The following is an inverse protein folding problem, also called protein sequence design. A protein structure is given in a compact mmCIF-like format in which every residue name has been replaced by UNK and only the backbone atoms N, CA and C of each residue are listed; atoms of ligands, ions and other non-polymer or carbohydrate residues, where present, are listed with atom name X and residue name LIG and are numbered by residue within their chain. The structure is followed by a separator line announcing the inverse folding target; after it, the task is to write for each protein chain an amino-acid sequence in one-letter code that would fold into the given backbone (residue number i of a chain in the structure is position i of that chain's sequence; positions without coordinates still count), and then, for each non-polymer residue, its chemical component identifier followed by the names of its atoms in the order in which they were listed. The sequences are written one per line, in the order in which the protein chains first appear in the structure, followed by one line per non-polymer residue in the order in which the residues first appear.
data_IF_849243550168
#
_entry.id   IF_849243550168
#
_cell.length_a   1.000
_cell.length_b   1.000
_cell.length_c   1.000
_cell.angle_alpha   90.00
_cell.angle_beta   90.00
_cell.angle_gamma   90.00
#
_symmetry.space_group_name_H-M   'P 1'
#
loop_
_entity.id
_entity.type
_entity.pdbx_description
1 polymer ?
#
# COMPACT_ATOMS: atom_id res chain seq x y z
N UNK A 1 -12.87 -2.07 3.51
CA UNK A 1 -13.47 -2.92 2.72
C UNK A 1 -13.76 -4.38 3.02
N UNK A 2 -12.87 -4.48 4.41
CA UNK A 2 -13.20 -6.46 4.59
C UNK A 2 -12.87 -7.20 4.18
N UNK A 3 -12.30 -7.24 2.84
CA UNK A 3 -11.56 -8.35 1.76
C UNK A 3 -9.90 -8.06 1.56
N UNK A 4 -9.32 -6.81 2.43
CA UNK A 4 -8.06 -6.60 1.92
C UNK A 4 -7.57 -6.05 1.14
N UNK A 5 -8.46 -5.31 0.14
CA UNK A 5 -8.14 -4.64 -1.04
C UNK A 5 -8.14 -3.12 -0.73
N UNK A 6 -8.66 -2.50 0.00
CA UNK A 6 -8.67 -0.76 -0.01
C UNK A 6 -7.16 -0.39 0.64
N UNK A 7 -6.51 -1.29 1.38
CA UNK A 7 -5.21 -0.42 2.06
C UNK A 7 -5.54 0.10 3.50
N UNK A 8 -6.72 0.89 3.80
CA UNK A 8 -6.96 1.80 4.63
C UNK A 8 -6.78 1.38 5.87
N UNK A 9 -6.96 -0.16 6.64
CA UNK A 9 -6.28 -0.61 7.65
C UNK A 9 -5.58 -1.32 8.00
N UNK A 10 -3.99 -0.73 7.76
CA UNK A 10 -3.06 -1.32 7.60
C UNK A 10 -2.74 -0.97 9.10
N UNK A 11 -1.58 -1.54 9.98
CA UNK A 11 -1.33 -1.30 11.13
C UNK A 11 -0.02 -2.01 11.44
N UNK A 12 0.49 -1.67 12.94
CA UNK A 12 1.75 -2.74 13.02
C UNK A 12 0.57 -3.55 14.27
N UNK A 13 0.70 -4.95 13.92
CA UNK A 13 0.22 -6.02 14.72
C UNK A 13 0.89 -7.22 15.50
N UNK A 14 1.26 -6.99 16.73
CA UNK A 14 2.50 -8.23 17.52
C UNK A 14 3.94 -7.95 16.43
N UNK A 15 4.29 -6.12 16.07
CA UNK A 15 5.47 -6.25 15.46
C UNK A 15 5.44 -6.24 14.27
N UNK A 16 4.38 -6.61 13.34
CA UNK A 16 4.17 -6.71 12.17
C UNK A 16 3.31 -6.18 11.21
N UNK A 17 3.73 -5.15 10.41
CA UNK A 17 2.96 -3.91 9.88
C UNK A 17 1.89 -5.62 8.29
N UNK A 18 0.67 -5.28 8.90
CA UNK A 18 -0.05 -5.87 7.80
C UNK A 18 -1.88 -4.94 8.06
N UNK A 19 -2.98 -5.84 7.26
CA UNK A 19 -3.82 -5.29 6.79
C UNK A 19 -4.79 -6.15 8.31
N UNK A 20 -5.39 -5.63 9.46
CA UNK A 20 -6.62 -5.81 10.80
C UNK A 20 -7.32 -6.51 9.76
N UNK A 21 -8.04 -6.21 8.42
CA UNK A 21 -9.11 -7.02 8.15
C UNK A 21 -8.69 -8.65 7.51
N UNK A 22 -7.56 -8.85 7.42
CA UNK A 22 -6.74 -9.95 6.86
C UNK A 22 -6.32 -10.74 8.34
N UNK A 23 -6.26 -9.84 9.28
CA UNK A 23 -5.18 -10.77 10.58
C UNK A 23 -6.02 -11.43 11.46
N UNK A 24 -6.20 -12.37 11.68
CA UNK A 24 -6.58 -13.35 12.77
C UNK A 24 -6.50 -13.22 13.70
N UNK A 25 -7.42 -12.91 14.89
CA UNK A 25 -7.43 -12.97 15.93
C UNK A 25 -6.80 -14.87 16.43
N UNK A 26 -5.74 -14.62 17.15
CA UNK A 26 -5.55 -15.86 17.73
C UNK A 26 -5.88 -16.24 19.17
N UNK A 27 -6.34 -17.60 19.39
CA UNK A 27 -7.02 -17.41 20.85
C UNK A 27 -5.56 -18.78 21.56
N UNK A 28 -4.70 -18.61 20.57
CA UNK A 28 -3.87 -19.64 20.99
C UNK A 28 -2.44 -19.28 22.06
N UNK A 29 -2.40 -17.92 21.56
CA UNK A 29 -1.60 -16.79 22.64
C UNK A 29 -1.92 -17.17 23.62
N UNK A 30 -1.32 -17.08 25.45
CA UNK A 30 -1.75 -16.43 26.33
C UNK A 30 -1.59 -15.09 26.52
N UNK A 31 -0.62 -14.17 25.86
CA UNK A 31 -0.10 -13.39 25.49
C UNK A 31 -1.23 -11.73 24.90
N UNK A 32 -1.70 -10.66 25.16
CA UNK A 32 -2.17 -10.01 24.47
C UNK A 32 -1.93 -9.56 23.47
N UNK A 33 -2.59 -9.65 21.88
CA UNK A 33 -2.03 -8.67 21.10
C UNK A 33 -1.72 -7.46 21.30
N UNK A 34 -0.68 -7.12 20.78
CA UNK A 34 0.18 -5.56 20.81
C UNK A 34 -0.69 -4.85 19.18
N UNK A 35 -1.31 -4.00 19.23
CA UNK A 35 -1.58 -3.18 18.09
C UNK A 35 -1.27 -1.46 18.28
N UNK A 36 -0.34 -1.49 17.26
CA UNK A 36 -0.07 0.17 16.99
C UNK A 36 -0.28 0.39 15.64
N UNK A 37 0.10 2.51 15.88
CA UNK A 37 -0.23 2.61 14.43
C UNK A 37 0.88 2.36 13.43
N UNK A 38 0.83 2.55 12.45
CA UNK A 38 2.22 1.97 11.32
C UNK A 38 3.29 3.02 11.94
N UNK A 39 4.69 2.07 11.83
CA UNK A 39 5.79 2.55 11.93
C UNK A 39 5.98 3.89 11.82
N UNK A 40 6.83 5.02 12.91
CA UNK A 40 7.66 6.29 11.83
C UNK A 40 6.89 7.22 11.23
N UNK A 41 5.26 7.09 11.63
CA UNK A 41 4.60 7.91 11.28
C UNK A 41 3.88 8.90 12.38
N UNK A 42 4.08 10.19 11.46
CA UNK A 42 3.04 11.34 12.47
C UNK A 42 1.78 10.80 12.78
N UNK A 43 1.31 10.56 14.45
CA UNK A 43 -0.01 9.87 14.60
C UNK A 43 -0.87 11.39 14.75
N UNK A 44 -1.98 10.90 13.62
CA UNK A 44 -3.27 12.37 14.18
C UNK A 44 -4.03 12.11 15.33
N UNK A 45 -4.38 10.59 15.27
CA UNK A 45 -5.34 10.31 16.52
C UNK A 45 -4.86 8.46 16.33
N UNK A 46 -5.11 8.16 18.06
CA UNK A 46 -5.49 6.56 17.94
C UNK A 46 -3.93 5.98 16.91
N UNK A 47 -4.58 4.73 15.97
CA UNK A 47 -3.94 4.14 15.19
C UNK A 47 -4.55 4.82 13.53
N UNK A 48 -4.34 5.82 13.89
CA UNK A 48 -4.72 6.83 12.44
C UNK A 48 -3.26 7.39 12.20
N UNK A 49 -2.41 7.38 10.82
CA UNK A 49 -1.17 8.04 11.27
C UNK A 49 -1.53 9.09 9.79
N UNK A 50 -1.00 9.90 10.16
CA UNK A 50 -0.81 11.02 8.90
C UNK A 50 0.34 10.53 7.16
N UNK A 51 -1.35 10.66 6.59
CA UNK A 51 -0.35 9.74 5.35
C UNK A 51 -0.07 11.08 3.94
N UNK A 52 -0.05 12.24 4.36
CA UNK A 52 0.15 13.28 3.55
C UNK A 52 1.62 12.66 2.88
N UNK A 53 2.59 12.86 3.73
CA UNK A 53 4.42 12.61 3.36
C UNK A 53 4.03 11.12 2.02
N UNK A 54 3.25 9.97 2.41
CA UNK A 54 3.11 9.05 1.16
C UNK A 54 3.02 9.28 0.05
N UNK A 55 1.71 10.09 0.27
CA UNK A 55 0.65 10.65 -1.17
C UNK A 55 1.56 11.66 -1.90
N UNK A 56 2.02 12.39 -1.30
CA UNK A 56 2.97 13.47 -1.99
C UNK A 56 4.10 12.61 -2.27
N UNK A 57 4.52 11.49 -2.28
CA UNK A 57 5.74 11.19 -3.17
C UNK A 57 4.80 9.93 -4.26
N UNK A 58 3.82 9.43 -3.86
CA UNK A 58 3.21 8.82 -4.84
C UNK A 58 2.71 9.47 -6.23
N UNK A 59 2.57 11.03 -5.57
CA UNK A 59 2.37 12.01 -6.65
C UNK A 59 2.91 12.50 -7.49
N UNK A 60 4.43 12.43 -7.02
CA UNK A 60 5.78 12.67 -7.64
C UNK A 60 6.32 11.88 -9.14
N UNK A 61 5.78 10.42 -8.21
CA UNK A 61 6.12 9.59 -9.82
C UNK A 61 5.12 9.88 -10.76
N UNK A 62 4.31 10.96 -11.01
CA UNK A 62 3.20 10.82 -11.81
C UNK A 62 2.87 9.59 -12.43
N UNK A 63 2.18 8.82 -11.76
CA UNK A 63 1.85 7.23 -11.46
C UNK A 63 0.02 7.57 -12.87
N UNK A 64 0.43 7.84 -14.12
CA UNK A 64 -0.72 7.97 -15.32
C UNK A 64 0.22 7.60 -16.51
N UNK A 65 -0.37 7.34 -17.50
CA UNK A 65 0.00 7.06 -18.73
C UNK A 65 0.89 8.29 -19.59
N UNK A 66 2.27 8.00 -19.61
CA UNK A 66 2.47 9.64 -20.41
C UNK A 66 2.60 8.90 -21.62
N UNK A 67 2.28 9.64 -22.49
CA UNK A 67 2.19 9.56 -24.37
C UNK A 67 1.86 10.57 -25.16
N UNK A 68 2.56 10.87 -26.22
CA UNK A 68 2.81 12.04 -27.07
C UNK A 68 2.12 11.46 -28.40
N UNK A 69 1.77 10.57 -28.26
CA UNK A 69 1.19 9.55 -29.92
C UNK A 69 -0.51 9.23 -28.72
N UNK A 70 -1.65 9.25 -30.02
CA UNK A 70 -2.84 8.82 -29.69
C UNK A 70 -2.76 7.35 -30.64
N UNK A 71 -3.37 6.77 -30.48
CA UNK A 71 -3.60 5.43 -31.34
C UNK A 71 -4.19 5.43 -32.32
N UNK A 72 -3.36 4.95 -33.48
CA UNK A 72 -3.32 5.10 -35.09
C UNK A 72 -5.10 4.94 -35.29
N UNK A 73 -5.92 4.34 -35.18
CA UNK A 73 -7.51 3.97 -35.28
C UNK A 73 -8.29 5.15 -34.50
N UNK A 74 -7.70 5.75 -33.66
CA UNK A 74 -8.12 6.79 -32.52
C UNK A 74 -9.21 6.09 -30.94
N UNK A 75 -9.10 4.63 -31.07
CA UNK A 75 -9.71 3.64 -30.21
C UNK A 75 -8.71 3.31 -28.88
N UNK A 76 -7.88 2.34 -29.07
CA UNK A 76 -7.15 1.32 -27.89
C UNK A 76 -5.88 1.34 -27.75
N UNK A 77 -5.16 1.64 -26.82
CA UNK A 77 -3.66 1.26 -27.05
C UNK A 77 -3.76 -0.41 -26.89
N UNK A 78 -3.12 -1.31 -28.36
CA UNK A 78 -3.18 -2.26 -27.91
C UNK A 78 -1.56 -2.58 -27.85
N UNK A 79 -2.57 -3.66 -26.40
CA UNK A 79 -0.92 -4.19 -25.95
C UNK A 79 -0.85 -5.81 -26.05
N UNK A 80 0.16 -6.33 -26.12
CA UNK A 80 0.07 -8.23 -26.36
C UNK A 80 -0.20 -8.33 -24.78
N UNK A 81 -0.73 -9.82 -24.76
CA UNK A 81 -0.78 -10.67 -23.59
C UNK A 81 0.76 -10.85 -22.85
N UNK A 82 1.70 -10.55 -23.29
CA UNK A 82 3.01 -10.89 -23.06
C UNK A 82 3.50 -9.80 -22.02
N UNK A 83 2.86 -8.39 -22.83
CA UNK A 83 3.44 -6.91 -22.70
C UNK A 83 2.83 -6.47 -21.15
N UNK A 84 1.00 -7.27 -21.51
CA UNK A 84 0.78 -6.82 -20.01
C UNK A 84 0.92 -7.25 -18.77
N UNK A 85 1.58 -8.68 -18.97
CA UNK A 85 2.01 -9.35 -18.26
C UNK A 85 3.02 -9.18 -16.65
N UNK A 86 4.06 -8.47 -17.94
CA UNK A 86 4.85 -7.49 -17.50
C UNK A 86 4.49 -6.73 -15.61
N UNK A 87 3.29 -6.31 -15.99
CA UNK A 87 2.71 -5.39 -14.83
C UNK A 87 2.29 -6.33 -13.91
N UNK A 88 2.04 -7.69 -13.77
CA UNK A 88 1.55 -8.55 -13.40
C UNK A 88 2.49 -8.16 -11.20
N UNK A 89 2.26 -8.44 -10.46
CA UNK A 89 2.92 -8.01 -9.06
C UNK A 89 3.00 -7.13 -8.77
N UNK A 90 3.04 -5.84 -10.01
CA UNK A 90 3.10 -4.21 -9.37
C UNK A 90 1.60 -3.87 -9.88
N UNK A 91 1.25 -3.80 -10.09
CA UNK A 91 -0.32 -2.93 -10.19
C UNK A 91 -1.12 -3.72 -8.90
N UNK A 92 -1.15 -4.98 -8.39
CA UNK A 92 -2.19 -5.18 -7.53
C UNK A 92 -1.82 -4.33 -6.17
N UNK A 93 -0.74 -3.34 -5.86
CA UNK A 93 -0.39 -2.48 -4.67
C UNK A 93 -1.46 -1.64 -4.72
N UNK A 94 -2.03 -1.85 -2.93
CA UNK A 94 -3.09 -1.22 -2.72
C UNK A 94 -2.86 -0.08 -1.95
N UNK A 95 -1.36 0.19 -1.73
CA UNK A 95 -1.47 1.79 -1.45
C UNK A 95 -1.67 1.69 -0.07
N UNK A 96 -1.19 0.39 1.18
CA UNK A 96 -1.16 0.39 1.98
C UNK A 96 -0.09 1.01 3.09
N UNK A 97 1.18 1.13 2.83
CA UNK A 97 2.43 1.53 3.20
C UNK A 97 2.78 0.94 4.08
N UNK A 98 2.24 -1.03 4.68
CA UNK A 98 2.64 -1.46 5.11
C UNK A 98 4.33 -1.24 4.89
N UNK A 99 5.06 -1.83 3.13
CA UNK A 99 6.12 -1.79 2.62
C UNK A 99 7.10 -0.47 3.44
N UNK A 100 6.88 0.84 2.75
CA UNK A 100 7.39 1.63 3.52
C UNK A 100 7.73 1.86 5.03
N UNK A 101 6.82 1.50 5.75
CA UNK A 101 6.55 1.82 7.12
C UNK A 101 7.21 0.62 7.63
N UNK A 102 7.52 -0.50 7.13
CA UNK A 102 8.24 -2.05 7.67
C UNK A 102 10.11 -1.41 7.16
N UNK A 103 10.36 -0.10 6.66
CA UNK A 103 11.53 -0.20 6.11
C UNK A 103 12.17 0.75 6.60
N UNK A 104 13.44 0.46 7.21
CA UNK A 104 14.45 1.36 8.53
C UNK A 104 14.93 2.69 7.81
N UNK A 105 15.40 2.12 6.38
CA UNK A 105 15.36 3.51 5.43
C UNK A 105 14.93 4.91 5.38
N UNK A 106 13.30 4.47 5.47
CA UNK A 106 12.19 5.40 5.22
C UNK A 106 11.74 6.06 6.32
N UNK A 107 11.91 5.00 7.58
CA UNK A 107 12.02 6.17 8.85
C UNK A 107 12.79 7.07 8.95
N UNK A 108 14.21 7.03 8.68
CA UNK A 108 15.03 8.17 8.90
C UNK A 108 15.22 9.19 7.61
N UNK A 109 14.62 8.88 6.75
CA UNK A 109 14.41 10.05 5.83
C UNK A 109 12.85 10.27 5.24
#
# INVERSE_FOLDING_TARGET
CREGICGSCSMNIDGTNTLACLCRVTTESSSAMKINPLPHMYVVKDLVPDMANFYQQYQAIEPWLQTDKAPEDGREYLQSVEDRKKLDGMYECILCACCSTSCPSYWWN
#
